data_IF_232054063380
#
_entry.id   IF_232054063380
#
_cell.length_a   1.000
_cell.length_b   1.000
_cell.length_c   1.000
_cell.angle_alpha   90.00
_cell.angle_beta   90.00
_cell.angle_gamma   90.00
#
_symmetry.space_group_name_H-M   'P 1'
#
loop_
_entity.id
_entity.type
_entity.pdbx_description
1 polymer ?
#
# COMPACT_ATOMS: atom_id res chain seq x y z
N UNK A 1 26.29 5.52 2.84
CA UNK A 1 25.41 6.21 3.65
C UNK A 1 24.42 5.64 4.43
N UNK A 2 24.72 5.74 6.06
CA UNK A 2 24.04 5.29 6.46
C UNK A 2 22.65 5.68 6.99
N UNK A 3 21.63 5.08 6.54
CA UNK A 3 20.19 5.33 6.79
C UNK A 3 20.07 5.21 8.43
N UNK A 4 20.00 6.88 9.03
CA UNK A 4 19.45 6.81 10.38
C UNK A 4 18.40 5.91 10.79
N UNK A 5 18.90 5.11 12.27
CA UNK A 5 18.18 3.92 12.81
C UNK A 5 16.44 4.65 12.92
N UNK A 6 15.68 4.36 11.99
CA UNK A 6 14.02 4.62 12.09
C UNK A 6 13.64 3.56 11.47
N UNK A 7 12.97 2.76 13.03
CA UNK A 7 12.45 1.57 12.65
C UNK A 7 11.13 1.58 12.04
N UNK A 8 11.39 1.30 11.00
CA UNK A 8 9.93 1.09 9.70
C UNK A 8 9.05 -0.15 9.99
N UNK A 9 7.82 -0.22 10.22
CA UNK A 9 7.25 -1.17 10.15
C UNK A 9 6.29 -1.43 8.43
N UNK A 10 6.28 -2.42 7.59
CA UNK A 10 5.63 -2.57 6.33
C UNK A 10 3.97 -3.26 6.74
N UNK A 11 3.24 -2.31 6.41
CA UNK A 11 1.80 -2.27 6.05
C UNK A 11 1.16 -3.39 5.22
N UNK A 12 0.78 -4.08 5.10
CA UNK A 12 -0.17 -4.68 3.93
C UNK A 12 -1.43 -5.38 4.38
N UNK A 13 -2.13 -5.53 3.73
CA UNK A 13 -3.31 -6.09 3.80
C UNK A 13 -3.46 -7.76 4.06
N UNK A 14 -4.73 -8.41 3.95
CA UNK A 14 -4.43 -9.74 4.41
C UNK A 14 -5.13 -10.74 2.65
N UNK A 15 -4.58 -9.65 1.64
CA UNK A 15 -4.91 -10.74 0.43
C UNK A 15 -4.13 -11.67 0.51
N UNK A 16 -5.04 -12.80 -0.29
CA UNK A 16 -3.95 -14.08 -0.67
C UNK A 16 -2.98 -13.91 -1.03
N UNK A 17 -2.54 -13.34 -2.16
CA UNK A 17 -1.04 -12.52 -2.45
C UNK A 17 0.05 -12.39 -1.75
N UNK A 18 -0.74 -11.32 -0.33
CA UNK A 18 0.05 -11.18 0.57
C UNK A 18 0.31 -11.90 1.80
N UNK A 19 -0.91 -12.35 2.01
CA UNK A 19 -0.47 -14.01 3.07
C UNK A 19 0.04 -14.69 2.60
N UNK A 20 0.45 -15.01 1.04
CA UNK A 20 0.85 -16.25 0.70
C UNK A 20 1.94 -16.62 1.67
N UNK A 21 2.44 -17.77 1.50
CA UNK A 21 3.88 -18.40 2.19
C UNK A 21 5.32 -17.73 1.38
N UNK A 22 5.39 -17.87 -0.03
CA UNK A 22 6.45 -17.04 -0.61
C UNK A 22 6.44 -15.72 -0.61
N UNK A 23 5.36 -14.79 -0.42
CA UNK A 23 5.75 -13.34 -0.07
C UNK A 23 6.15 -13.21 1.73
N UNK A 24 5.74 -14.19 2.82
CA UNK A 24 6.37 -13.86 3.88
C UNK A 24 7.44 -14.45 3.86
N UNK A 25 7.81 -15.29 3.89
CA UNK A 25 9.11 -15.64 3.55
C UNK A 25 9.99 -14.81 2.66
N UNK A 26 9.85 -14.28 1.17
CA UNK A 26 10.80 -13.10 1.13
C UNK A 26 10.63 -11.81 2.16
N UNK A 27 9.50 -11.63 2.83
CA UNK A 27 9.82 -10.57 3.34
C UNK A 27 10.69 -10.45 4.45
N UNK A 28 10.90 -11.84 5.26
CA UNK A 28 11.50 -12.46 6.55
C UNK A 28 12.54 -12.58 5.72
N UNK A 29 13.28 -12.76 4.80
CA UNK A 29 14.58 -13.20 4.60
C UNK A 29 15.18 -11.86 4.18
N UNK A 30 14.35 -10.91 3.55
CA UNK A 30 15.06 -9.19 3.57
C UNK A 30 15.07 -8.54 4.59
N UNK A 31 14.39 -9.00 5.72
CA UNK A 31 14.35 -8.05 6.85
C UNK A 31 13.55 -7.08 7.23
N UNK A 32 12.44 -7.54 6.23
CA UNK A 32 11.56 -6.44 6.21
C UNK A 32 10.46 -6.64 7.42
N UNK A 33 10.46 -5.93 8.59
CA UNK A 33 9.03 -5.83 9.12
C UNK A 33 8.23 -5.66 9.42
N UNK A 34 7.03 -6.35 9.23
CA UNK A 34 5.79 -6.35 9.09
C UNK A 34 4.63 -5.94 10.14
N UNK A 35 3.89 -5.88 9.91
CA UNK A 35 2.53 -5.58 10.77
C UNK A 35 1.64 -6.47 10.84
N UNK A 36 1.01 -7.14 11.96
CA UNK A 36 -0.42 -8.13 11.82
C UNK A 36 -1.04 -6.94 10.99
N UNK A 37 -2.16 -7.86 10.82
CA UNK A 37 -3.24 -6.42 10.05
C UNK A 37 -4.95 -7.60 10.40
N UNK A 38 -5.85 -7.12 10.58
CA UNK A 38 -6.87 -7.25 11.12
C UNK A 38 -7.40 -7.68 9.28
N UNK A 39 -8.41 -8.79 8.89
CA UNK A 39 -8.93 -8.58 8.11
C UNK A 39 -10.25 -7.94 7.87
N UNK A 40 -10.24 -7.05 6.43
CA UNK A 40 -11.63 -6.44 6.18
C UNK A 40 -11.70 -4.94 6.68
N UNK A 41 -10.45 -4.79 7.26
CA UNK A 41 -10.28 -3.59 8.25
C UNK A 41 -9.86 -2.34 6.92
N UNK A 42 -10.57 -2.22 6.10
CA UNK A 42 -9.88 -0.75 4.96
C UNK A 42 -10.31 0.54 5.77
N UNK A 43 -11.33 0.77 6.80
CA UNK A 43 -11.43 1.67 7.43
C UNK A 43 -9.63 2.19 8.18
N UNK A 44 -9.12 0.99 8.51
CA UNK A 44 -7.97 1.20 9.08
C UNK A 44 -6.83 1.54 8.27
N UNK A 45 -6.92 1.30 6.67
CA UNK A 45 -5.73 1.64 5.93
C UNK A 45 -5.47 2.97 5.48
N UNK A 46 -4.25 3.69 5.86
CA UNK A 46 -4.23 5.46 4.85
C UNK A 46 -3.91 5.16 4.03
N UNK A 47 -3.71 3.95 3.05
CA UNK A 47 -3.73 4.10 1.44
C UNK A 47 -4.80 4.84 0.85
N UNK A 48 -6.15 3.91 1.68
CA UNK A 48 -7.77 3.98 1.57
C UNK A 48 -7.53 5.76 1.07
N UNK A 49 -7.52 6.71 2.06
CA UNK A 49 -7.42 8.14 2.39
C UNK A 49 -6.84 8.71 1.10
N UNK A 50 -5.72 8.43 0.92
CA UNK A 50 -4.65 8.83 -0.10
C UNK A 50 -5.18 8.57 -1.39
N UNK A 51 -5.62 7.34 -1.70
CA UNK A 51 -6.16 7.29 -2.79
C UNK A 51 -7.47 8.14 -3.52
N UNK A 52 -8.24 8.21 -2.20
CA UNK A 52 -9.55 9.81 -2.65
C UNK A 52 -9.31 10.68 -3.06
N UNK A 53 -8.15 11.26 -2.09
CA UNK A 53 -6.80 12.51 -2.49
C UNK A 53 -6.52 12.46 -3.61
N UNK A 54 -6.29 11.22 -4.03
CA UNK A 54 -5.47 11.58 -5.70
C UNK A 54 -6.50 11.55 -6.37
N UNK A 55 -7.69 10.63 -6.58
CA UNK A 55 -8.83 10.45 -7.24
C UNK A 55 -9.69 11.89 -7.69
N UNK A 56 -10.00 12.71 -6.66
CA UNK A 56 -10.14 13.88 -5.86
C UNK A 56 -9.42 15.06 -7.08
N UNK A 57 -7.84 14.49 -6.90
CA UNK A 57 -7.50 15.73 -7.85
C UNK A 57 -7.06 15.42 -9.26
N UNK A 58 -6.99 14.15 -9.52
CA UNK A 58 -6.85 13.54 -10.48
C UNK A 58 -8.29 13.94 -12.00
N UNK A 59 -9.49 13.65 -11.32
CA UNK A 59 -10.75 13.74 -11.69
C UNK A 59 -11.08 15.70 -11.36
N UNK A 60 -10.36 16.52 -10.92
CA UNK A 60 -10.62 17.76 -10.82
C UNK A 60 -10.92 18.81 -12.09
N UNK A 61 -11.89 19.37 -12.06
CA UNK A 61 -12.61 20.34 -13.57
C UNK A 61 -12.84 19.40 -14.36
N UNK A 62 -13.82 18.06 -14.17
CA UNK A 62 -14.26 16.82 -14.61
C UNK A 62 -13.16 16.61 -16.08
N UNK A 63 -12.07 16.59 -15.70
CA UNK A 63 -11.16 15.77 -16.61
C UNK A 63 -11.06 14.63 -16.58
N UNK A 64 -11.30 13.89 -18.09
CA UNK A 64 -10.99 12.39 -18.20
C UNK A 64 -10.16 12.58 -19.12
N UNK A 65 -9.87 10.47 -18.98
CA UNK A 65 -9.02 10.14 -19.65
C UNK A 65 -9.75 9.35 -20.82
N UNK A 66 -9.13 9.05 -21.77
CA UNK A 66 -9.53 8.13 -23.03
C UNK A 66 -9.12 6.51 -22.58
N UNK A 67 -7.64 6.97 -22.71
CA UNK A 67 -6.52 6.08 -22.58
C UNK A 67 -5.75 5.80 -21.04
N UNK A 68 -5.20 4.49 -20.51
CA UNK A 68 -4.52 4.91 -19.29
C UNK A 68 -3.03 5.23 -19.96
N UNK A 69 -2.50 6.21 -21.11
CA UNK A 69 -1.47 7.16 -21.20
C UNK A 69 -1.99 8.05 -21.04
N UNK A 70 -2.94 9.11 -20.95
CA UNK A 70 -3.44 10.26 -20.53
C UNK A 70 -3.43 10.21 -19.11
N UNK A 71 -3.94 9.33 -18.57
CA UNK A 71 -3.68 9.45 -17.00
C UNK A 71 -2.69 9.16 -16.42
#
# INVERSE_FOLDING_TARGET
>A
MAWTNKNFTFQQDNATIHASRSTKTWLEDNGVATMDWPSHSPDLDPMENLWTILVRRIYADNRQFETAKDL
#
